data_IF_981227146971
#
_entry.id   IF_981227146971
#
_cell.length_a   1.000
_cell.length_b   1.000
_cell.length_c   1.000
_cell.angle_alpha   90.00
_cell.angle_beta   90.00
_cell.angle_gamma   90.00
#
_symmetry.space_group_name_H-M   'P 1'
#
loop_
_entity.id
_entity.type
_entity.pdbx_description
1 polymer ?
#
# COMPACT_ATOMS: atom_id res chain seq x y z
N UNK A 1 2.42 20.76 7.34
CA UNK A 1 2.42 20.18 8.60
C UNK A 1 2.10 18.94 8.62
N UNK A 2 2.87 18.19 8.50
CA UNK A 2 3.10 16.85 8.78
C UNK A 2 3.22 16.47 10.24
N UNK A 3 1.72 16.15 11.04
CA UNK A 3 1.49 15.54 12.41
C UNK A 3 2.50 14.46 12.62
N UNK A 4 3.26 14.95 13.34
CA UNK A 4 4.24 13.98 13.96
C UNK A 4 3.47 12.73 14.67
N UNK A 5 2.66 12.92 15.21
CA UNK A 5 1.78 12.13 16.36
C UNK A 5 1.22 11.27 15.60
N UNK A 6 0.99 11.57 14.03
CA UNK A 6 -0.38 10.46 12.99
C UNK A 6 1.18 10.11 12.01
N UNK A 7 2.07 10.57 12.03
CA UNK A 7 2.78 11.11 10.72
C UNK A 7 3.09 8.93 10.50
N UNK A 8 3.05 8.03 11.58
CA UNK A 8 2.80 6.68 11.30
C UNK A 8 1.08 5.37 11.35
N UNK A 9 0.40 6.53 11.19
CA UNK A 9 -1.24 5.85 11.53
C UNK A 9 -1.38 5.08 10.58
N UNK A 10 -1.54 3.99 10.89
CA UNK A 10 -2.43 3.40 9.97
C UNK A 10 -4.43 3.48 9.72
N UNK A 11 -4.82 3.13 8.94
CA UNK A 11 -6.30 3.42 8.69
C UNK A 11 -7.27 2.53 9.39
N UNK A 12 -6.62 1.14 9.73
CA UNK A 12 -7.65 0.50 10.16
C UNK A 12 -6.66 -1.08 10.90
N UNK A 13 -7.40 -1.22 11.90
CA UNK A 13 -6.86 -3.19 12.48
C UNK A 13 -8.05 -3.93 12.15
N UNK A 14 -7.33 -4.92 11.34
CA UNK A 14 -8.20 -6.08 11.18
C UNK A 14 -7.66 -7.59 11.72
N UNK A 15 -8.39 -8.70 11.85
CA UNK A 15 -7.48 -9.78 12.22
C UNK A 15 -7.65 -11.05 10.92
N UNK A 16 -7.50 -11.54 11.78
CA UNK A 16 -7.58 -13.62 10.93
C UNK A 16 -9.27 -13.63 10.48
N UNK A 17 -10.02 -13.17 11.70
CA UNK A 17 -11.46 -13.30 11.42
C UNK A 17 -12.36 -12.49 9.92
N UNK A 18 -11.38 -11.26 9.35
CA UNK A 18 -11.74 -11.33 7.94
C UNK A 18 -12.52 -12.06 7.45
N UNK A 19 -11.38 -13.31 7.36
CA UNK A 19 -12.19 -14.27 6.03
C UNK A 19 -11.54 -15.65 6.68
N UNK A 20 -12.47 -16.47 6.56
CA UNK A 20 -12.83 -18.26 7.21
C UNK A 20 -11.53 -18.47 6.88
N UNK A 21 -10.66 -18.42 5.44
CA UNK A 21 -9.29 -18.87 4.86
C UNK A 21 -7.78 -18.59 6.00
N UNK A 22 -8.37 -17.76 6.38
CA UNK A 22 -7.31 -16.95 7.10
C UNK A 22 -7.45 -17.12 8.82
N UNK A 23 -8.63 -18.36 9.34
CA UNK A 23 -8.91 -18.85 10.44
C UNK A 23 -8.08 -20.13 10.71
N UNK A 24 -7.47 -20.30 11.93
CA UNK A 24 -6.58 -20.96 12.64
C UNK A 24 -5.11 -21.39 12.30
N UNK A 25 -4.74 -20.21 11.27
CA UNK A 25 -3.65 -20.36 10.92
C UNK A 25 -2.63 -19.90 12.12
N UNK A 26 -1.34 -20.06 12.04
CA UNK A 26 -0.51 -19.71 12.78
C UNK A 26 -0.03 -17.79 12.44
N UNK A 27 -0.62 -16.66 13.50
CA UNK A 27 -0.39 -15.85 13.28
C UNK A 27 0.50 -14.89 14.47
N UNK A 28 1.47 -15.49 15.86
CA UNK A 28 1.90 -14.78 16.25
C UNK A 28 3.55 -15.36 15.86
N UNK A 29 4.23 -15.45 14.76
CA UNK A 29 4.96 -15.69 14.08
C UNK A 29 5.79 -14.64 14.15
N UNK A 30 7.18 -15.05 13.33
CA UNK A 30 7.76 -13.90 12.45
C UNK A 30 6.95 -13.35 11.36
N UNK A 31 7.45 -11.71 11.61
CA UNK A 31 7.01 -10.93 10.31
C UNK A 31 6.57 -11.78 8.68
N UNK A 32 8.21 -12.27 8.76
CA UNK A 32 8.25 -13.40 7.19
C UNK A 32 7.19 -14.50 7.24
N UNK A 33 7.30 -15.08 8.32
CA UNK A 33 6.57 -16.18 7.94
C UNK A 33 4.85 -16.25 8.27
N UNK A 34 4.12 -14.53 8.85
CA UNK A 34 3.42 -14.34 8.66
C UNK A 34 2.65 -14.20 7.14
N UNK A 35 4.03 -13.25 6.41
CA UNK A 35 3.48 -13.03 5.26
C UNK A 35 3.30 -14.12 4.21
N UNK A 36 3.92 -15.19 4.54
CA UNK A 36 4.27 -16.38 3.97
C UNK A 36 2.66 -17.37 4.03
N UNK A 37 2.41 -17.29 5.28
CA UNK A 37 1.35 -17.58 5.33
C UNK A 37 -0.17 -16.68 5.18
N UNK A 38 -0.01 -15.63 4.93
CA UNK A 38 -1.17 -14.90 4.64
C UNK A 38 -1.25 -15.30 3.04
N UNK A 39 -0.36 -15.39 2.12
CA UNK A 39 -0.11 -15.32 0.38
C UNK A 39 -0.37 -16.69 0.29
N UNK A 40 -0.07 -17.56 1.35
CA UNK A 40 -0.64 -19.42 0.99
C UNK A 40 -2.29 -19.33 1.28
N UNK A 41 -2.61 -18.37 2.25
CA UNK A 41 -3.94 -18.31 2.73
C UNK A 41 -4.93 -17.79 1.87
N UNK A 42 -4.30 -16.71 1.25
CA UNK A 42 -5.59 -15.71 0.35
C UNK A 42 -5.60 -15.74 -0.80
N UNK A 43 -4.89 -17.03 -1.01
CA UNK A 43 -5.43 -17.69 -2.95
C UNK A 43 -6.68 -18.36 -2.29
N UNK A 44 -7.27 -19.07 -1.13
CA UNK A 44 -8.34 -19.26 -1.11
C UNK A 44 -10.20 -18.20 -0.02
N UNK A 45 -9.65 -16.93 -0.40
CA UNK A 45 -10.07 -16.24 0.46
C UNK A 45 -11.27 -15.95 -0.65
N UNK A 46 -11.28 -16.36 -1.94
CA UNK A 46 -11.97 -15.83 -2.64
C UNK A 46 -12.28 -14.58 -3.04
N UNK A 47 -10.86 -13.35 -2.84
CA UNK A 47 -10.15 -11.89 -3.08
C UNK A 47 -9.57 -12.00 -4.62
N UNK A 48 -9.88 -11.39 -5.19
CA UNK A 48 -8.96 -11.23 -6.42
C UNK A 48 -7.85 -10.55 -6.57
N UNK A 49 -7.83 -9.56 -5.40
CA UNK A 49 -6.74 -8.44 -4.87
C UNK A 49 -6.84 -7.87 -3.11
N UNK A 50 -5.51 -8.27 -2.97
CA UNK A 50 -5.83 -6.88 -1.48
C UNK A 50 -6.59 -5.57 -2.06
N UNK A 51 -6.30 -4.95 -2.52
CA UNK A 51 -7.12 -3.82 -2.74
C UNK A 51 -8.61 -4.52 -2.58
N UNK A 52 -9.19 -5.59 -3.35
CA UNK A 52 -10.52 -5.66 -3.28
C UNK A 52 -10.88 -5.78 -1.61
N UNK A 53 -9.94 -6.93 -1.21
CA UNK A 53 -9.91 -7.25 0.72
C UNK A 53 -10.26 -5.53 1.29
N UNK A 54 -9.33 -5.30 1.18
CA UNK A 54 -9.07 -3.59 1.80
C UNK A 54 -9.72 -2.45 1.64
N UNK A 55 -10.18 -2.31 0.45
CA UNK A 55 -11.06 -1.65 0.49
C UNK A 55 -12.50 -1.62 0.77
N UNK A 56 -12.69 -3.13 0.83
CA UNK A 56 -14.34 -3.65 2.11
C UNK A 56 -13.82 -2.95 3.11
N UNK A 57 -12.69 -2.74 3.91
CA UNK A 57 -13.02 -2.56 4.92
C UNK A 57 -12.21 -0.82 5.64
N UNK A 58 -11.51 -0.25 4.41
CA UNK A 58 -11.15 0.88 4.16
C UNK A 58 -11.63 1.53 2.99
N UNK A 59 -12.82 2.05 2.83
CA UNK A 59 -13.58 2.87 2.09
C UNK A 59 -12.49 4.31 2.34
N UNK A 60 -12.65 4.98 0.77
CA UNK A 60 -12.38 6.02 0.42
C UNK A 60 -10.40 5.86 0.42
N UNK A 61 -10.06 7.21 0.92
CA UNK A 61 -8.54 7.48 0.95
C UNK A 61 -8.38 7.80 2.28
N UNK A 62 -9.37 8.41 2.94
CA UNK A 62 -9.15 8.22 4.64
C UNK A 62 -8.03 9.29 4.95
N UNK A 63 -6.78 8.44 5.56
CA UNK A 63 -5.79 9.95 5.96
C UNK A 63 -5.09 10.53 4.63
N UNK A 64 -5.69 10.54 3.41
CA UNK A 64 -4.70 11.18 2.59
C UNK A 64 -5.80 12.25 2.34
N UNK A 65 -5.11 13.25 1.31
CA UNK A 65 -6.15 14.30 0.78
C UNK A 65 -5.56 13.95 -0.92
N UNK A 66 -6.93 14.19 -1.85
CA UNK A 66 -7.80 13.62 -2.61
C UNK A 66 -8.03 15.09 -3.41
N UNK A 67 -8.08 16.15 -2.51
CA UNK A 67 -9.07 17.62 -2.97
C UNK A 67 -7.56 18.61 -3.24
N UNK A 68 -6.08 18.04 -3.33
CA UNK A 68 -5.06 18.75 -3.89
C UNK A 68 -4.85 18.46 -5.26
N UNK A 69 -4.00 19.79 -5.30
CA UNK A 69 -3.29 20.11 -6.67
C UNK A 69 -2.86 18.59 -7.11
N UNK A 70 -2.81 17.70 -8.61
CA UNK A 70 -2.18 16.09 -8.74
C UNK A 70 -0.91 17.04 -9.00
N UNK A 71 0.11 15.81 -8.23
CA UNK A 71 1.34 15.62 -8.71
C UNK A 71 1.85 15.50 -10.02
N UNK A 72 2.51 16.09 -10.55
CA UNK A 72 3.03 15.92 -11.84
C UNK A 72 3.98 15.27 -11.84
N UNK A 73 3.87 13.35 -12.53
CA UNK A 73 5.15 12.17 -12.42
C UNK A 73 5.56 11.76 -12.99
N UNK A 74 5.30 12.96 -14.63
CA UNK A 74 5.76 12.76 -15.75
C UNK A 74 7.78 12.83 -15.81
N UNK A 75 8.15 11.83 -16.11
CA UNK A 75 9.44 11.22 -15.87
C UNK A 75 9.88 10.61 -14.45
N UNK A 76 8.86 10.66 -13.61
CA UNK A 76 9.05 10.13 -12.30
C UNK A 76 9.08 8.19 -12.97
N UNK A 77 9.79 7.43 -11.98
CA UNK A 77 9.86 6.18 -12.02
C UNK A 77 9.66 4.99 -10.97
N UNK A 78 9.80 5.75 -10.21
CA UNK A 78 9.81 5.32 -8.78
C UNK A 78 8.28 6.34 -7.63
N UNK A 79 7.67 5.39 -6.87
CA UNK A 79 7.68 6.23 -5.59
C UNK A 79 8.93 5.57 -4.35
N UNK A 80 8.59 6.35 -3.24
CA UNK A 80 9.39 6.89 -2.18
C UNK A 80 8.48 6.03 -1.26
N UNK A 81 8.97 5.32 -0.24
CA UNK A 81 7.89 5.11 1.02
C UNK A 81 9.27 4.57 2.49
N UNK A 82 9.20 5.37 3.66
CA UNK A 82 9.82 5.32 4.25
C UNK A 82 8.82 5.47 5.81
N UNK A 83 9.19 4.86 6.97
CA UNK A 83 8.98 5.45 7.94
C UNK A 83 10.11 6.09 9.05
N UNK A 84 10.05 7.35 8.92
CA UNK A 84 10.75 7.98 9.54
C UNK A 84 11.13 7.41 11.02
N UNK A 85 10.31 7.64 11.54
CA UNK A 85 10.39 6.77 12.98
C UNK A 85 11.73 5.89 13.14
N UNK A 86 11.81 5.04 12.48
CA UNK A 86 12.16 3.46 12.66
C UNK A 86 13.34 3.54 11.70
N UNK A 87 13.35 4.62 10.92
CA UNK A 87 14.60 4.44 9.76
C UNK A 87 14.56 3.36 8.99
N UNK A 88 13.12 3.29 8.47
CA UNK A 88 12.91 2.06 7.43
C UNK A 88 12.52 2.45 6.74
N UNK A 89 12.41 1.48 5.31
CA UNK A 89 11.66 1.38 4.22
C UNK A 89 10.46 0.86 4.40
N UNK A 90 10.12 -0.70 4.49
CA UNK A 90 9.31 -1.67 4.75
C UNK A 90 9.11 -2.64 6.08
N UNK A 91 8.12 -2.94 6.65
CA UNK A 91 7.50 -3.66 7.65
C UNK A 91 6.89 -4.66 7.35
N UNK A 92 6.69 -5.15 6.05
CA UNK A 92 6.11 -6.05 5.43
C UNK A 92 4.65 -5.76 4.67
N UNK A 93 5.00 -7.01 3.41
CA UNK A 93 3.62 -7.10 2.45
C UNK A 93 2.72 -5.29 2.25
N UNK A 94 2.73 -5.37 0.29
CA UNK A 94 2.42 -4.36 -0.16
C UNK A 94 1.98 -4.45 -1.38
N UNK A 95 0.67 -3.56 -1.75
CA UNK A 95 0.54 -3.58 -3.32
C UNK A 95 0.47 -2.13 -3.74
N UNK A 96 0.47 -1.77 -5.23
CA UNK A 96 0.53 -0.37 -5.84
C UNK A 96 -0.81 -0.38 -6.88
N UNK A 97 -1.32 0.55 -7.07
CA UNK A 97 -2.30 0.98 -7.64
C UNK A 97 -2.28 2.33 -8.92
N UNK A 98 -2.57 2.66 -9.84
CA UNK A 98 -3.23 3.57 -10.40
C UNK A 98 -4.44 3.36 -10.86
N UNK A 99 -5.59 3.96 -10.03
CA UNK A 99 -6.85 3.83 -10.43
C UNK A 99 -7.02 2.59 -10.28
N UNK A 100 -7.65 1.43 -11.51
CA UNK A 100 -8.12 0.49 -11.11
C UNK A 100 -6.99 -0.47 -11.98
N UNK A 101 -5.85 -0.24 -12.46
CA UNK A 101 -4.72 -0.58 -13.08
C UNK A 101 -3.85 -1.29 -11.46
N UNK A 102 -3.40 -1.97 -11.47
CA UNK A 102 -2.29 -3.06 -10.65
C UNK A 102 -1.30 -2.36 -11.32
N UNK A 103 -0.06 -1.27 -10.77
CA UNK A 103 1.33 -1.26 -11.34
C UNK A 103 2.16 -1.60 -10.88
N UNK A 104 2.54 -1.96 -9.64
CA UNK A 104 2.72 -2.70 -8.65
C UNK A 104 2.86 -3.85 -7.98
N UNK A 105 2.94 -5.29 -7.64
CA UNK A 105 2.85 -5.98 -6.50
C UNK A 105 3.71 -7.03 -6.26
N UNK A 106 3.66 -7.13 -5.02
CA UNK A 106 5.19 -7.74 -4.46
C UNK A 106 4.20 -8.37 -3.00
N UNK A 107 4.55 -9.65 -2.72
CA UNK A 107 4.42 -10.44 -1.44
C UNK A 107 5.21 -10.28 -0.53
N UNK A 108 6.44 -10.05 -0.79
CA UNK A 108 7.35 -9.90 0.71
C UNK A 108 8.68 -8.59 0.28
N UNK A 109 7.68 -7.27 0.88
CA UNK A 109 8.36 -6.08 -0.09
C UNK A 109 9.49 -5.91 1.16
N UNK A 110 9.54 -6.45 2.49
CA UNK A 110 10.98 -5.84 3.08
C UNK A 110 11.92 -6.74 2.69
N UNK A 111 11.59 -8.41 2.20
CA UNK A 111 13.00 -9.10 1.22
C UNK A 111 13.31 -8.44 -0.10
N UNK A 112 12.25 -7.85 -0.53
CA UNK A 112 12.62 -6.57 -2.17
C UNK A 112 13.10 -5.36 -1.75
N UNK A 113 12.74 -4.88 -1.42
CA UNK A 113 12.99 -3.27 -1.16
C UNK A 113 13.58 -2.91 0.09
N UNK A 114 15.10 -2.94 0.41
CA UNK A 114 15.89 -2.72 1.62
C UNK A 114 16.19 -1.09 1.60
N UNK A 115 16.09 -0.77 0.80
CA UNK A 115 16.92 0.74 1.40
C UNK A 115 16.00 1.64 2.27
N UNK A 116 16.61 2.59 2.66
CA UNK A 116 15.60 3.89 3.50
C UNK A 116 15.86 4.93 2.62
N UNK A 117 14.85 5.85 2.04
CA UNK A 117 13.53 5.01 1.45
C UNK A 117 13.29 3.77 0.67
N UNK A 118 12.53 2.94 0.55
CA UNK A 118 12.32 2.16 0.16
C UNK A 118 11.88 2.72 -1.44
N UNK A 119 12.38 1.87 -2.27
CA UNK A 119 12.33 2.56 -3.53
C UNK A 119 11.33 1.72 -4.71
N UNK A 120 10.13 2.09 -5.09
CA UNK A 120 9.08 0.96 -5.41
C UNK A 120 8.85 1.64 -7.20
N UNK A 121 9.81 0.62 -8.36
CA UNK A 121 9.42 1.34 -9.73
C UNK A 121 7.78 1.07 -9.78
N UNK A 122 7.36 1.68 -10.30
CA UNK A 122 5.92 2.44 -10.67
C UNK A 122 5.42 2.99 -12.16
N UNK A 123 4.78 2.21 -12.90
CA UNK A 123 4.73 2.38 -14.31
C UNK A 123 3.46 3.71 -14.42
N UNK A 124 3.65 5.02 -14.30
CA UNK A 124 3.15 6.20 -14.04
C UNK A 124 2.21 6.47 -15.47
N UNK A 125 3.00 5.68 -16.48
CA UNK A 125 1.88 5.93 -17.91
C UNK A 125 0.62 5.29 -18.04
N UNK A 126 0.54 4.44 -17.24
CA UNK A 126 -0.87 3.62 -16.23
C UNK A 126 -1.79 4.96 -16.31
N UNK A 127 -1.08 6.48 -15.90
CA UNK A 127 -2.41 7.51 -15.63
C UNK A 127 -2.19 7.91 -17.23
N UNK A 128 -3.80 8.13 -17.83
CA UNK A 128 -3.63 8.26 -18.94
C UNK A 128 -4.56 9.60 -19.21
N UNK A 129 -5.41 10.50 -17.90
CA UNK A 129 -6.08 11.27 -18.18
C UNK A 129 -5.36 12.83 -17.43
N UNK A 130 -5.46 14.08 -17.26
CA UNK A 130 -5.48 14.65 -16.76
C UNK A 130 -5.47 14.50 -15.18
N UNK A 131 -6.07 13.69 -14.63
CA UNK A 131 -5.94 13.37 -12.85
C UNK A 131 -5.99 12.25 -12.75
N UNK A 132 -5.57 11.48 -11.90
CA UNK A 132 -5.44 10.07 -11.50
C UNK A 132 -5.48 9.68 -10.19
N UNK A 133 -5.29 8.80 -9.62
CA UNK A 133 -4.82 8.50 -8.11
C UNK A 133 -4.35 7.58 -8.19
N UNK A 134 -3.14 7.86 -7.57
CA UNK A 134 -2.27 6.44 -6.82
C UNK A 134 -2.63 5.81 -5.69
N UNK A 135 -2.69 4.90 -5.58
CA UNK A 135 -3.05 4.37 -4.27
C UNK A 135 -1.95 3.62 -4.22
N UNK A 136 -1.65 3.32 -2.87
CA UNK A 136 -0.64 2.37 -2.18
C UNK A 136 -1.13 1.37 -1.16
N UNK A 137 -1.48 0.35 -0.66
CA UNK A 137 -1.92 -0.18 -0.02
C UNK A 137 -1.03 -1.30 0.65
N UNK A 138 -0.77 -1.32 1.89
CA UNK A 138 0.25 -1.75 2.61
C UNK A 138 -0.77 -2.56 3.88
N UNK A 139 0.07 -4.03 3.95
CA UNK A 139 -1.08 -4.99 4.89
C UNK A 139 0.33 -5.53 6.18
N UNK A 140 0.32 -4.83 7.02
CA UNK A 140 1.83 -5.05 8.34
C UNK A 140 1.18 -6.27 8.96
N UNK A 141 1.82 -7.46 8.81
CA UNK A 141 1.69 -8.55 9.58
C UNK A 141 2.51 -8.95 10.63
N UNK A 142 3.45 -8.16 11.29
CA UNK A 142 4.22 -8.81 12.60
C UNK A 142 3.31 -8.86 13.43
N UNK A 143 2.07 -8.41 14.02
CA UNK A 143 1.61 -9.11 14.59
C UNK A 143 -0.23 -9.45 14.06
N UNK A 144 -0.64 -10.49 15.25
CA UNK A 144 -1.59 -11.04 15.00
C UNK A 144 -3.12 -9.84 14.82
N UNK A 145 -2.77 -8.92 14.94
CA UNK A 145 -3.74 -7.47 14.72
C UNK A 145 -3.12 -7.01 13.43
N UNK A 146 -3.71 -7.09 12.15
CA UNK A 146 -3.02 -6.87 10.91
C UNK A 146 -3.24 -5.18 10.78
N UNK A 147 -2.30 -4.59 10.56
CA UNK A 147 -2.87 -2.78 9.93
C UNK A 147 -2.27 -2.42 8.85
N UNK A 148 -3.57 -2.24 8.51
CA UNK A 148 -3.61 -1.19 7.02
C UNK A 148 -3.24 0.04 6.91
N UNK A 149 -2.44 0.22 6.40
CA UNK A 149 -2.16 1.45 5.53
C UNK A 149 -2.47 1.13 4.10
N UNK A 150 -3.31 2.68 3.45
CA UNK A 150 -3.79 3.14 2.64
C UNK A 150 -3.40 4.52 2.22
N UNK A 151 -2.91 4.74 1.34
CA UNK A 151 -2.50 6.14 0.85
C UNK A 151 -2.92 6.01 -0.30
N UNK A 152 -3.94 7.72 -0.24
CA UNK A 152 -3.75 8.28 -1.89
C UNK A 152 -3.37 9.25 -2.58
N UNK A 153 -2.38 9.38 -3.57
CA UNK A 153 -1.99 10.60 -3.51
C UNK A 153 -2.66 10.95 -5.27
N UNK A 154 -3.42 12.29 -5.69
CA UNK A 154 -3.93 12.65 -6.98
C UNK A 154 -1.82 12.91 -8.00
N UNK A 155 -2.03 12.37 -8.77
CA UNK A 155 -1.38 12.66 -10.01
C UNK A 155 -1.81 12.61 -11.46
N UNK A 156 -1.02 13.43 -12.21
CA UNK A 156 -1.11 13.54 -13.59
C UNK A 156 0.38 13.47 -14.09
N UNK A 157 0.13 12.98 -15.74
CA UNK A 157 1.31 12.54 -16.36
C UNK A 157 1.48 12.87 -17.81
N UNK A 158 0.98 14.52 -17.83
CA UNK A 158 0.56 14.94 -19.16
C UNK A 158 1.59 16.01 -19.02
N UNK A 159 2.39 16.13 -20.31
CA UNK A 159 2.98 17.46 -20.31
C UNK A 159 2.38 18.52 -19.47
N UNK A 160 3.03 19.41 -18.13
CA UNK A 160 2.42 20.63 -17.87
C UNK A 160 2.83 21.43 -19.16
N UNK A 161 1.41 22.19 -19.38
CA UNK A 161 1.48 23.51 -19.98
C UNK A 161 1.67 24.19 -18.91
N UNK A 162 3.53 25.27 -19.21
CA UNK A 162 3.06 25.94 -18.58
C UNK A 162 2.35 27.17 -18.21
N UNK A 163 1.88 27.87 -17.22
CA UNK A 163 0.65 28.54 -16.53
C UNK A 163 2.25 29.76 -17.12
#
# INVERSE_FOLDING_TARGET
>A
YKDPSKATDYNAIITASVNKAFQGKKWNDNPVNNAKTFTAAFKNTGYTSLKQMVDSKVPGCQNSRTDIPPLNVKGFKNMEWQNDWERKGFIDSHHVWIDNTRVLHNDDCVATYKTYPAVLPVNYAACKTKKCTLTFYWLALHETNWQIYKQCVPITNTKSLRA
#
